data_IF_204392025137
#
_entry.id   IF_204392025137
#
_cell.length_a   1.000
_cell.length_b   1.000
_cell.length_c   1.000
_cell.angle_alpha   90.00
_cell.angle_beta   90.00
_cell.angle_gamma   90.00
#
_symmetry.space_group_name_H-M   'P 1'
#
loop_
_entity.id
_entity.type
_entity.pdbx_description
1 polymer ?
#
# COMPACT_ATOMS: atom_id res chain seq x y z
N UNK A 1 -18.15 3.37 9.10
CA UNK A 1 -16.97 2.63 9.58
C UNK A 1 -16.00 3.37 10.85
N UNK A 2 -15.62 2.66 12.01
CA UNK A 2 -15.26 3.51 12.99
C UNK A 2 -14.07 4.35 12.52
N UNK A 3 -13.62 5.06 13.30
CA UNK A 3 -12.39 5.80 12.97
C UNK A 3 -10.72 5.48 13.06
N UNK A 4 -11.42 4.54 14.28
CA UNK A 4 -10.35 3.20 14.91
C UNK A 4 -10.24 2.61 14.28
N UNK A 5 -10.82 1.91 13.68
CA UNK A 5 -11.28 0.94 12.65
C UNK A 5 -10.70 1.07 11.75
N UNK A 6 -11.06 2.15 11.17
CA UNK A 6 -10.66 2.73 9.90
C UNK A 6 -8.57 2.65 9.79
N UNK A 7 -8.75 3.42 11.41
CA UNK A 7 -6.93 3.64 11.23
C UNK A 7 -6.59 2.16 11.50
N UNK A 8 -7.33 1.28 12.17
CA UNK A 8 -6.25 -0.03 12.32
C UNK A 8 -5.99 -0.91 10.97
N UNK A 9 -7.07 -0.22 10.26
CA UNK A 9 -7.31 -1.25 8.57
C UNK A 9 -6.25 -0.52 7.87
N UNK A 10 -5.94 0.67 7.99
CA UNK A 10 -4.65 1.48 7.15
C UNK A 10 -3.53 1.07 7.74
N UNK A 11 -3.19 1.58 8.73
CA UNK A 11 -1.97 0.55 9.64
C UNK A 11 -1.30 -0.81 9.58
N UNK A 12 -2.62 -1.83 9.03
CA UNK A 12 -2.36 -2.89 8.35
C UNK A 12 -1.82 -3.21 7.05
N UNK A 13 -2.30 -2.55 6.35
CA UNK A 13 -1.95 -2.14 5.09
C UNK A 13 -0.75 -1.42 4.74
N UNK A 14 -0.20 -0.59 5.25
CA UNK A 14 0.88 0.05 5.74
C UNK A 14 2.23 -0.90 5.77
N UNK A 15 1.81 -1.83 6.94
CA UNK A 15 2.53 -2.79 7.53
C UNK A 15 2.60 -3.86 6.65
N UNK A 16 1.62 -4.34 5.76
CA UNK A 16 1.57 -5.36 4.33
C UNK A 16 2.54 -5.23 3.50
N UNK A 17 2.33 -3.85 3.37
CA UNK A 17 3.00 -2.91 1.75
C UNK A 17 4.76 -2.94 2.51
N UNK A 18 4.96 -2.51 3.66
CA UNK A 18 6.81 -2.33 4.34
C UNK A 18 7.08 -4.25 3.77
N UNK A 19 5.75 -4.85 4.10
CA UNK A 19 6.46 -6.29 4.41
C UNK A 19 6.59 -6.70 2.89
N UNK A 20 6.10 -6.18 2.42
CA UNK A 20 5.98 -6.49 0.87
C UNK A 20 7.21 -6.24 -0.26
N UNK A 21 7.18 -5.08 0.36
CA UNK A 21 8.69 -4.14 0.14
C UNK A 21 9.98 -4.46 0.39
N UNK A 22 10.23 -5.52 1.52
CA UNK A 22 11.32 -5.89 2.54
C UNK A 22 11.61 -7.24 1.46
N UNK A 23 9.98 -7.62 1.39
CA UNK A 23 10.49 -9.35 0.96
C UNK A 23 10.61 -9.50 -0.26
N UNK A 24 9.98 -9.01 -1.12
CA UNK A 24 8.99 -8.96 -2.64
C UNK A 24 10.06 -7.85 -3.30
N UNK A 25 11.05 -6.54 -3.14
CA UNK A 25 11.53 -5.70 -3.80
C UNK A 25 12.18 -6.00 -4.33
N UNK A 26 13.06 -7.18 -4.75
CA UNK A 26 14.22 -7.69 -5.42
C UNK A 26 13.59 -8.58 -6.42
N UNK A 27 12.29 -8.46 -6.66
CA UNK A 27 11.64 -8.74 -7.78
C UNK A 27 11.39 -7.99 -8.84
N UNK A 28 11.29 -8.18 -9.76
CA UNK A 28 11.28 -7.70 -10.79
C UNK A 28 9.32 -7.59 -11.41
N UNK A 29 9.19 -6.71 -10.92
CA UNK A 29 7.38 -6.29 -10.06
C UNK A 29 6.88 -5.11 -10.47
N UNK A 30 5.36 -5.32 -10.55
CA UNK A 30 4.55 -3.60 -10.23
C UNK A 30 4.90 -3.24 -8.56
N UNK A 31 5.31 -2.16 -8.66
CA UNK A 31 5.79 -1.10 -7.51
C UNK A 31 4.92 -0.98 -6.59
N UNK A 32 4.84 -1.91 -5.26
CA UNK A 32 3.25 -2.05 -4.43
C UNK A 32 2.51 -1.02 -4.25
N UNK A 33 2.89 0.14 -4.54
CA UNK A 33 1.84 1.10 -4.38
C UNK A 33 0.79 1.12 -5.35
N UNK A 34 1.20 0.70 -6.40
CA UNK A 34 -0.08 0.44 -7.48
C UNK A 34 -1.51 -0.53 -7.12
N UNK A 35 -0.89 -1.75 -6.67
CA UNK A 35 -2.16 -2.46 -5.47
C UNK A 35 -2.79 -1.54 -4.59
N UNK A 36 -2.20 -0.42 -3.49
CA UNK A 36 -2.70 0.47 -3.04
C UNK A 36 -3.64 1.09 -3.90
N UNK A 37 -3.31 1.38 -4.89
CA UNK A 37 -4.40 2.49 -5.61
C UNK A 37 -5.49 1.61 -5.93
N UNK A 38 -5.52 0.24 -6.84
CA UNK A 38 -6.20 -0.36 -7.16
C UNK A 38 -7.32 -0.59 -5.61
N UNK A 39 -7.05 -0.96 -4.74
CA UNK A 39 -7.76 -1.29 -3.57
C UNK A 39 -8.25 -0.01 -3.14
N UNK A 40 -8.00 1.39 -3.69
CA UNK A 40 -8.25 2.50 -3.02
C UNK A 40 -9.76 2.42 -4.30
N UNK A 41 -9.32 2.44 -5.47
CA UNK A 41 -10.52 2.43 -6.72
C UNK A 41 -11.39 1.30 -6.26
N UNK A 42 -11.01 0.28 -6.11
CA UNK A 42 -12.43 -0.80 -5.46
C UNK A 42 -13.35 -0.60 -4.61
N UNK A 43 -12.45 0.21 -3.91
CA UNK A 43 -12.79 0.16 -2.26
C UNK A 43 -14.01 1.63 -2.72
N UNK A 44 -13.81 2.64 -3.57
CA UNK A 44 -14.92 3.36 -3.49
C UNK A 44 -15.90 3.26 -4.26
N UNK A 45 -15.68 2.33 -5.19
CA UNK A 45 -16.46 1.40 -6.42
C UNK A 45 -17.67 0.53 -5.37
N UNK A 46 -17.39 0.31 -4.40
CA UNK A 46 -18.06 -0.22 -3.73
C UNK A 46 -17.95 0.39 -2.33
N UNK A 47 -18.27 1.49 -2.48
CA UNK A 47 -18.29 1.93 -0.83
C UNK A 47 -19.84 1.66 -0.47
N UNK A 48 -20.53 1.19 -0.73
CA UNK A 48 -21.67 1.13 -0.51
C UNK A 48 -21.95 -0.14 0.80
N UNK A 49 -20.77 -0.63 0.77
CA UNK A 49 -20.56 -1.84 1.56
C UNK A 49 -19.28 -1.99 2.39
N UNK A 50 -19.36 -2.49 3.18
CA UNK A 50 -18.39 -2.43 4.21
C UNK A 50 -17.41 -2.56 4.04
N UNK A 51 -16.71 -4.14 3.26
CA UNK A 51 -15.86 -4.54 2.17
C UNK A 51 -15.33 -3.39 1.82
N UNK A 52 -15.60 -2.44 1.14
CA UNK A 52 -15.77 -1.55 -0.08
C UNK A 52 -14.42 -0.28 0.96
N UNK A 53 -15.28 -0.03 2.14
CA UNK A 53 -14.69 1.00 3.20
C UNK A 53 -13.54 0.86 3.62
N UNK A 54 -13.07 -1.13 3.82
CA UNK A 54 -12.11 -2.16 4.13
C UNK A 54 -10.88 -1.77 3.12
N UNK A 55 -11.44 -1.99 1.60
CA UNK A 55 -10.49 -2.57 1.00
C UNK A 55 -10.18 -0.65 0.60
N UNK A 56 -10.78 0.49 0.88
CA UNK A 56 -10.20 1.76 0.74
C UNK A 56 -9.40 1.86 1.95
N UNK A 57 -9.49 1.70 2.90
CA UNK A 57 -8.64 2.12 4.28
C UNK A 57 -7.32 1.71 4.26
N UNK A 58 -7.44 0.15 3.77
CA UNK A 58 -6.54 -0.52 2.93
C UNK A 58 -5.54 -0.13 2.01
N UNK A 59 -5.93 0.54 1.24
CA UNK A 59 -5.37 0.54 -0.02
C UNK A 59 -4.53 1.90 0.17
N UNK A 60 -5.25 2.76 1.29
CA UNK A 60 -4.71 3.96 1.84
C UNK A 60 -3.36 3.75 2.17
N UNK A 61 -3.57 3.35 3.26
CA UNK A 61 -2.52 2.77 4.15
C UNK A 61 -1.62 1.75 2.83
N UNK A 62 -1.49 0.78 2.26
CA UNK A 62 -0.77 0.29 1.20
C UNK A 62 -0.19 1.22 0.35
N UNK A 63 -0.19 1.90 -0.36
CA UNK A 63 0.04 3.52 -1.12
C UNK A 63 0.94 4.06 -0.38
N UNK A 64 0.83 4.51 1.00
CA UNK A 64 1.40 5.35 1.92
C UNK A 64 3.09 4.35 2.21
N UNK A 65 2.97 2.95 2.38
CA UNK A 65 3.88 2.45 2.72
C UNK A 65 5.26 2.63 1.51
N UNK A 66 4.86 2.88 0.57
CA UNK A 66 5.68 3.19 -0.92
C UNK A 66 5.04 4.52 -1.83
N UNK A 67 5.00 5.53 -0.94
CA UNK A 67 4.63 6.79 -1.18
C UNK A 67 5.85 7.71 -1.96
N UNK A 68 7.17 7.00 -1.66
CA UNK A 68 8.34 7.99 -2.48
C UNK A 68 8.32 7.33 -4.13
N UNK A 69 8.20 5.81 -3.98
CA UNK A 69 7.82 5.18 -5.63
C UNK A 69 6.64 5.56 -6.54
N UNK A 70 5.50 5.75 -5.68
CA UNK A 70 4.29 6.51 -6.04
C UNK A 70 4.67 7.91 -7.12
N UNK A 71 5.04 8.75 -5.86
CA UNK A 71 5.54 10.39 -6.07
C UNK A 71 6.55 10.39 -7.29
N UNK A 72 7.47 9.44 -7.39
CA UNK A 72 8.77 9.65 -8.01
C UNK A 72 7.90 8.48 -9.61
N UNK A 73 6.51 8.01 -9.90
CA UNK A 73 5.80 7.04 -10.97
C UNK A 73 6.71 6.23 -11.01
N UNK A 74 7.28 5.17 -9.77
CA UNK A 74 7.70 4.27 -10.70
C UNK A 74 6.80 3.21 -10.57
N UNK A 75 6.46 2.55 -11.72
CA UNK A 75 5.26 1.70 -12.18
C UNK A 75 5.85 -0.13 -12.09
N UNK A 76 7.35 -0.22 -12.11
CA UNK A 76 7.66 -1.59 -12.50
C UNK A 76 9.10 -1.72 -12.57
N UNK A 77 9.22 -2.31 -11.32
CA UNK A 77 11.44 -2.48 -11.61
C UNK A 77 11.66 -3.51 -10.01
N UNK A 78 12.92 -3.27 -10.09
CA UNK A 78 13.28 -3.99 -8.79
C UNK A 78 13.78 -2.61 -7.85
N UNK A 79 13.78 -2.68 -6.62
CA UNK A 79 14.74 -1.95 -6.30
C UNK A 79 15.90 -1.87 -6.16
N UNK A 80 16.37 -0.38 -5.58
CA UNK A 80 17.80 0.01 -5.48
C UNK A 80 18.36 -1.31 -4.00
N UNK A 81 19.38 -2.09 -4.31
CA UNK A 81 20.23 -3.07 -3.49
C UNK A 81 20.53 -1.97 -2.06
N UNK A 82 20.33 -2.37 -1.12
CA UNK A 82 20.13 -1.68 0.11
C UNK A 82 20.30 -2.13 1.61
N UNK A 83 19.93 -1.52 2.49
CA UNK A 83 19.30 -1.86 3.97
C UNK A 83 17.56 -1.15 3.64
N UNK A 84 17.01 -1.95 3.25
CA UNK A 84 15.52 -1.67 4.01
C UNK A 84 15.25 -1.28 5.52
N UNK A 85 14.46 -0.18 5.64
CA UNK A 85 14.34 0.25 6.83
C UNK A 85 12.90 -0.34 6.69
N UNK A 86 12.37 -1.00 7.85
CA UNK A 86 11.27 -1.41 8.01
C UNK A 86 10.24 -0.07 7.77
N UNK A 87 10.54 0.49 8.93
CA UNK A 87 9.86 2.24 9.25
C UNK A 87 10.48 3.12 8.10
N UNK A 88 9.52 2.98 6.99
CA UNK A 88 9.52 4.12 6.19
C UNK A 88 8.43 4.92 4.82
N UNK A 89 9.32 5.36 4.01
CA UNK A 89 7.96 5.75 2.94
C UNK A 89 8.88 5.53 1.79
N UNK A 90 8.95 4.12 1.28
CA UNK A 90 10.22 4.03 -0.43
C UNK A 90 9.55 4.91 -1.73
#
# INVERSE_FOLDING_TARGET
>A
MDVLVFLGVSFGGYVIGRIGHILGGHLNAPHHWIYGVIAIVVGAIFWSHDWGKWSLAFGIGHTISDLKDMWELKFYGRDEPGPKHFWGID
#
